data_IF_153354415525
#
_entry.id   IF_153354415525
#
_cell.length_a   1.000
_cell.length_b   1.000
_cell.length_c   1.000
_cell.angle_alpha   90.00
_cell.angle_beta   90.00
_cell.angle_gamma   90.00
#
_symmetry.space_group_name_H-M   'P 1'
#
loop_
_entity.id
_entity.type
_entity.pdbx_description
1 polymer ?
#
# COMPACT_ATOMS: atom_id res chain seq x y z
N UNK A 1 -26.50 -44.04 31.04
CA UNK A 1 -25.37 -43.97 30.21
C UNK A 1 -25.06 -42.74 29.28
N UNK A 2 -24.84 -41.39 29.62
CA UNK A 2 -24.51 -40.54 28.91
C UNK A 2 -23.25 -39.38 28.63
N UNK A 3 -22.33 -40.09 28.59
CA UNK A 3 -20.96 -39.49 29.03
C UNK A 3 -20.59 -39.29 27.31
N UNK A 4 -21.04 -40.07 26.72
CA UNK A 4 -20.52 -39.94 25.04
C UNK A 4 -20.91 -39.01 24.04
N UNK A 5 -21.08 -37.72 24.06
CA UNK A 5 -21.67 -36.74 23.24
C UNK A 5 -20.47 -35.62 23.15
N UNK A 6 -19.89 -35.44 24.36
CA UNK A 6 -19.23 -34.28 24.59
C UNK A 6 -17.93 -34.19 24.02
N UNK A 7 -16.88 -35.34 23.83
CA UNK A 7 -15.98 -35.82 23.40
C UNK A 7 -15.85 -36.10 21.93
N UNK A 8 -17.28 -36.25 21.42
CA UNK A 8 -17.19 -36.49 19.77
C UNK A 8 -17.20 -35.18 19.29
N UNK A 9 -18.00 -34.48 19.49
CA UNK A 9 -17.86 -32.77 19.99
C UNK A 9 -16.90 -32.14 19.46
N UNK A 10 -16.05 -32.17 20.35
CA UNK A 10 -14.72 -31.80 20.61
C UNK A 10 -13.52 -31.99 19.45
N UNK A 11 -13.95 -33.67 19.34
CA UNK A 11 -12.97 -34.17 17.95
C UNK A 11 -13.46 -32.93 16.78
N UNK A 12 -14.75 -32.99 16.32
CA UNK A 12 -15.10 -32.38 15.45
C UNK A 12 -15.32 -30.79 14.98
N UNK A 13 -15.22 -30.55 16.32
CA UNK A 13 -14.17 -29.14 16.44
C UNK A 13 -13.06 -28.81 16.09
N UNK A 14 -12.24 -29.60 16.25
CA UNK A 14 -10.79 -29.78 15.87
C UNK A 14 -10.46 -29.69 15.03
N UNK A 15 -10.95 -31.08 14.19
CA UNK A 15 -11.14 -30.98 12.72
C UNK A 15 -11.35 -29.68 11.69
N UNK A 16 -12.00 -29.51 12.12
CA UNK A 16 -12.89 -28.04 11.50
C UNK A 16 -11.80 -26.89 11.58
N UNK A 17 -11.59 -26.21 12.20
CA UNK A 17 -10.56 -25.69 12.98
C UNK A 17 -8.87 -25.40 11.99
N UNK A 18 -8.59 -26.87 11.89
CA UNK A 18 -7.69 -27.58 11.13
C UNK A 18 -8.12 -27.52 9.47
N UNK A 19 -9.08 -27.65 8.94
CA UNK A 19 -9.23 -26.84 7.86
C UNK A 19 -9.44 -25.40 7.74
N UNK A 20 -9.85 -24.69 8.23
CA UNK A 20 -9.96 -23.53 8.61
C UNK A 20 -8.48 -22.46 8.59
N UNK A 21 -7.62 -22.88 9.08
CA UNK A 21 -6.63 -22.41 9.08
C UNK A 21 -6.00 -21.93 7.99
N UNK A 22 -6.50 -22.40 6.60
CA UNK A 22 -5.80 -21.74 5.16
C UNK A 22 -6.86 -20.59 4.17
N UNK A 23 -7.73 -20.24 4.90
CA UNK A 23 -8.65 -19.20 4.82
C UNK A 23 -8.63 -17.99 5.23
N UNK A 24 -7.45 -17.25 4.69
CA UNK A 24 -6.51 -15.69 5.25
C UNK A 24 -5.36 -15.72 5.12
N UNK A 25 -5.28 -16.79 5.13
CA UNK A 25 -3.31 -16.98 4.59
C UNK A 25 -2.96 -15.64 3.09
N UNK A 26 -3.00 -14.94 3.12
CA UNK A 26 -2.30 -14.35 1.73
C UNK A 26 -0.74 -15.15 1.00
N UNK A 27 -1.43 -16.14 -0.12
CA UNK A 27 -0.15 -16.63 -0.64
C UNK A 27 0.89 -15.29 -0.56
N UNK A 28 2.17 -15.49 -0.19
CA UNK A 28 3.15 -15.22 -0.18
C UNK A 28 3.33 -15.63 -1.21
N UNK A 29 3.50 -14.44 -2.76
CA UNK A 29 3.66 -14.72 -4.23
C UNK A 29 4.94 -14.87 -4.15
N UNK A 30 5.71 -14.71 -3.69
CA UNK A 30 7.36 -15.19 -3.25
C UNK A 30 8.20 -14.23 -4.10
N UNK A 31 7.16 -13.04 -4.41
CA UNK A 31 7.81 -11.55 -5.17
C UNK A 31 8.43 -10.51 -4.18
N UNK A 32 10.31 -10.67 -4.75
CA UNK A 32 11.33 -9.78 -3.61
C UNK A 32 10.27 -8.40 -3.94
N UNK A 33 10.37 -7.52 -2.86
CA UNK A 33 10.14 -6.17 -2.54
C UNK A 33 10.48 -5.02 -3.86
N UNK A 34 12.17 -5.58 -4.47
CA UNK A 34 12.74 -5.17 -5.06
C UNK A 34 11.64 -5.37 -6.34
N UNK A 35 11.12 -6.70 -7.00
CA UNK A 35 11.05 -6.97 -7.85
C UNK A 35 9.53 -6.39 -8.50
N UNK A 36 8.90 -6.26 -6.77
CA UNK A 36 7.72 -5.51 -7.02
C UNK A 36 7.77 -4.20 -7.34
N UNK A 37 9.04 -3.67 -7.11
CA UNK A 37 9.20 -2.12 -7.01
C UNK A 37 10.06 -2.09 -8.63
N UNK A 38 10.53 -2.77 -9.01
CA UNK A 38 11.27 -2.94 -11.02
C UNK A 38 10.16 -3.28 -11.62
N UNK A 39 8.84 -3.89 -11.31
CA UNK A 39 7.51 -4.10 -12.16
C UNK A 39 6.85 -2.69 -11.77
N UNK A 40 6.85 -1.46 -11.05
CA UNK A 40 6.39 -0.42 -11.01
C UNK A 40 7.49 0.78 -11.97
N UNK A 41 8.96 0.16 -11.75
CA UNK A 41 10.06 0.97 -12.52
C UNK A 41 9.89 0.63 -14.19
N UNK A 42 9.04 -0.10 -14.67
CA UNK A 42 8.63 -0.12 -16.03
C UNK A 42 7.50 -0.28 -16.29
N UNK A 43 6.28 0.40 -15.52
CA UNK A 43 4.54 0.41 -16.33
C UNK A 43 4.43 2.04 -16.37
N UNK A 44 3.49 2.00 -16.99
CA UNK A 44 3.03 3.21 -17.48
C UNK A 44 2.33 4.02 -15.27
N UNK A 45 2.78 5.09 -15.80
CA UNK A 45 2.92 6.41 -14.68
C UNK A 45 1.61 6.22 -14.21
N UNK A 46 1.52 6.13 -12.88
CA UNK A 46 0.22 5.73 -11.25
C UNK A 46 -0.60 6.87 -11.81
N UNK A 47 -0.20 8.44 -12.35
CA UNK A 47 -0.92 9.52 -12.37
C UNK A 47 -1.52 9.19 -13.82
N UNK A 48 -0.67 9.08 -15.07
CA UNK A 48 -1.55 9.01 -16.04
C UNK A 48 -2.70 7.46 -15.82
N UNK A 49 -2.48 6.79 -15.21
CA UNK A 49 -3.34 5.45 -14.51
C UNK A 49 -4.22 6.24 -14.33
N UNK A 50 -4.62 7.45 -13.69
CA UNK A 50 -5.78 7.71 -12.70
C UNK A 50 -6.75 8.78 -14.11
N UNK A 51 -5.58 9.71 -14.53
CA UNK A 51 -6.57 10.74 -15.57
C UNK A 51 -7.36 9.50 -16.59
N UNK A 52 -6.91 8.32 -16.79
CA UNK A 52 -7.48 7.49 -17.68
C UNK A 52 -8.55 6.87 -17.03
N UNK A 53 -8.66 6.70 -15.87
CA UNK A 53 -10.09 6.57 -14.92
C UNK A 53 -10.77 7.71 -15.16
N UNK A 54 -10.18 9.30 -14.60
CA UNK A 54 -11.23 10.08 -14.79
C UNK A 54 -11.93 10.43 -16.15
N UNK A 55 -10.84 9.82 -17.03
CA UNK A 55 -11.75 9.95 -18.58
C UNK A 55 -12.77 9.09 -18.71
N UNK A 56 -12.77 7.83 -18.38
CA UNK A 56 -13.49 6.58 -18.11
C UNK A 56 -15.04 6.75 -17.85
N UNK A 57 -14.83 7.45 -16.14
CA UNK A 57 -15.83 7.88 -15.45
C UNK A 57 -16.61 9.21 -15.96
N UNK A 58 -15.82 10.10 -16.73
CA UNK A 58 -16.70 11.27 -17.60
C UNK A 58 -17.69 10.93 -18.50
N UNK A 59 -16.87 9.57 -19.64
CA UNK A 59 -17.84 8.55 -20.40
C UNK A 59 -18.86 8.19 -19.82
N UNK A 60 -19.08 8.43 -18.44
CA UNK A 60 -20.95 7.65 -17.92
C UNK A 60 -20.10 6.00 -17.92
N UNK A 61 -18.74 5.45 -18.00
CA UNK A 61 -18.30 3.93 -17.76
C UNK A 61 -18.64 3.42 -16.48
N UNK A 62 -19.10 2.56 -16.24
CA UNK A 62 -18.96 1.91 -14.79
C UNK A 62 -17.06 1.23 -15.31
N UNK A 63 -16.74 1.47 -13.39
CA UNK A 63 -15.56 0.61 -12.87
C UNK A 63 -15.08 -0.58 -13.50
N UNK A 64 -15.68 -1.91 -14.00
CA UNK A 64 -15.24 -2.63 -14.72
C UNK A 64 -14.82 -2.41 -15.83
N UNK A 65 -15.83 -1.96 -16.32
CA UNK A 65 -15.45 -1.79 -17.82
C UNK A 65 -14.59 -0.75 -18.06
N UNK A 66 -14.36 0.54 -17.28
CA UNK A 66 -12.85 1.46 -17.39
C UNK A 66 -11.62 0.63 -17.47
N UNK A 67 -12.04 -0.23 -16.35
CA UNK A 67 -10.99 -1.46 -15.99
C UNK A 67 -10.43 -2.36 -17.26
N UNK A 68 -11.39 -2.61 -17.68
CA UNK A 68 -11.10 -3.50 -18.90
C UNK A 68 -10.62 -2.51 -20.34
N UNK A 69 -11.29 -1.47 -20.36
CA UNK A 69 -10.61 -0.34 -21.50
C UNK A 69 -9.40 -0.23 -21.20
N UNK A 70 -8.63 0.36 -19.97
CA UNK A 70 -7.52 0.75 -19.30
C UNK A 70 -6.69 -0.38 -19.45
N UNK A 71 -6.78 -1.89 -19.16
CA UNK A 71 -5.99 -2.92 -19.54
C UNK A 71 -5.60 -2.93 -21.00
N UNK A 72 -6.98 -2.91 -21.71
CA UNK A 72 -6.75 -2.98 -23.19
C UNK A 72 -5.94 -2.07 -24.02
N UNK A 73 -5.65 -0.85 -23.58
CA UNK A 73 -4.93 0.28 -24.27
C UNK A 73 -3.53 -0.03 -23.83
N UNK A 74 -3.63 0.23 -22.32
CA UNK A 74 -1.95 0.40 -21.46
C UNK A 74 -1.52 -0.95 -21.18
N UNK A 75 -2.03 -2.35 -20.96
CA UNK A 75 -1.39 -3.39 -21.08
C UNK A 75 -2.09 -4.25 -20.03
N UNK A 76 -2.03 -5.86 -19.99
CA UNK A 76 -3.18 -6.74 -19.13
C UNK A 76 -2.99 -7.04 -18.25
N UNK A 77 -2.30 -5.77 -17.29
CA UNK A 77 -2.06 -5.71 -15.48
C UNK A 77 -2.07 -4.22 -15.23
N UNK A 78 -2.32 -3.03 -15.77
CA UNK A 78 -2.43 -1.43 -15.68
C UNK A 78 -3.14 -0.80 -14.77
N UNK A 79 -4.40 -1.96 -14.36
CA UNK A 79 -5.26 -1.84 -13.58
C UNK A 79 -6.27 -2.69 -12.79
N UNK A 80 -6.10 -2.93 -11.96
CA UNK A 80 -7.58 -3.73 -11.36
C UNK A 80 -8.95 -3.08 -10.78
N UNK A 81 -9.79 -3.91 -11.41
CA UNK A 81 -11.07 -3.39 -11.32
C UNK A 81 -11.17 -3.09 -9.87
N UNK A 82 -11.00 -3.43 -8.43
CA UNK A 82 -10.79 -2.48 -7.14
C UNK A 82 -10.00 -1.45 -7.19
N UNK A 83 -9.45 -1.15 -8.08
CA UNK A 83 -8.66 0.06 -8.04
C UNK A 83 -9.18 1.57 -8.88
N UNK A 84 -10.14 0.95 -10.04
CA UNK A 84 -11.03 1.65 -10.32
C UNK A 84 -12.41 2.20 -9.52
N UNK A 85 -12.61 0.67 -8.81
CA UNK A 85 -13.94 1.38 -8.09
C UNK A 85 -13.46 1.88 -6.56
N UNK A 86 -12.34 2.16 -6.47
CA UNK A 86 -12.07 3.63 -5.22
C UNK A 86 -11.81 4.66 -5.83
N UNK A 87 -11.34 5.04 -6.93
CA UNK A 87 -11.44 5.80 -7.76
C UNK A 87 -12.67 6.92 -7.94
N UNK A 88 -13.39 5.80 -8.43
CA UNK A 88 -14.85 6.22 -8.97
C UNK A 88 -15.49 6.57 -7.87
N UNK A 89 -15.71 6.03 -6.67
CA UNK A 89 -16.23 6.30 -5.30
C UNK A 89 -16.05 7.94 -5.13
N UNK A 90 -14.48 7.94 -5.22
CA UNK A 90 -13.69 9.20 -4.65
C UNK A 90 -14.47 10.06 -6.13
N UNK A 91 -14.65 9.96 -6.91
CA UNK A 91 -15.47 10.81 -8.37
C UNK A 91 -16.96 11.15 -8.05
N UNK A 92 -17.35 10.17 -7.61
CA UNK A 92 -18.58 10.27 -7.36
C UNK A 92 -19.38 10.91 -5.98
N UNK A 93 -17.89 11.17 -5.04
CA UNK A 93 -18.49 12.45 -4.37
C UNK A 93 -17.92 13.46 -4.43
N UNK A 94 -17.73 13.93 -5.90
CA UNK A 94 -17.12 15.15 -6.27
C UNK A 94 -15.71 15.74 -6.15
N UNK A 95 -14.83 14.64 -5.58
CA UNK A 95 -13.67 14.43 -5.32
C UNK A 95 -12.72 14.25 -6.43
N UNK A 96 -12.22 15.17 -7.82
CA UNK A 96 -11.46 14.79 -8.73
C UNK A 96 -9.95 14.97 -8.64
N UNK A 97 -9.64 14.85 -7.60
CA UNK A 97 -8.06 15.37 -7.01
C UNK A 97 -7.46 13.98 -7.22
N UNK A 98 -6.28 14.01 -8.62
CA UNK A 98 -5.63 13.15 -8.57
C UNK A 98 -4.47 12.57 -8.14
N UNK A 99 -4.37 13.32 -7.26
CA UNK A 99 -3.45 13.29 -6.00
C UNK A 99 -3.67 11.72 -5.42
N UNK A 100 -2.87 11.14 -5.33
CA UNK A 100 -3.15 10.27 -3.74
C UNK A 100 -2.36 10.49 -2.92
N UNK A 101 -3.02 11.36 -2.21
CA UNK A 101 -2.90 11.39 -0.57
C UNK A 101 -2.09 10.76 0.13
N UNK A 102 -0.45 10.86 0.49
CA UNK A 102 0.33 10.06 0.54
C UNK A 102 -0.26 9.01 1.94
N UNK A 103 -0.80 8.09 1.44
CA UNK A 103 -1.65 7.36 2.24
C UNK A 103 -0.87 6.99 3.63
N UNK A 104 -1.23 6.90 4.82
CA UNK A 104 -0.50 6.38 5.97
C UNK A 104 1.04 6.48 6.45
N UNK A 105 1.61 6.96 5.25
CA UNK A 105 3.16 7.05 5.62
C UNK A 105 3.59 8.11 6.51
N UNK A 106 3.94 7.46 7.80
CA UNK A 106 4.84 8.78 8.50
C UNK A 106 5.54 9.74 8.20
N UNK A 107 4.63 10.87 7.94
CA UNK A 107 5.46 12.30 7.48
C UNK A 107 6.62 12.35 8.24
N UNK A 108 7.68 11.85 7.95
CA UNK A 108 8.92 11.71 8.50
C UNK A 108 9.14 13.44 8.49
N UNK A 109 8.92 14.62 9.19
CA UNK A 109 9.43 15.73 9.48
C UNK A 109 10.41 16.09 9.98
N UNK A 110 11.29 14.76 9.75
CA UNK A 110 12.81 15.08 9.81
C UNK A 110 13.18 15.62 8.36
N UNK A 111 14.28 16.96 8.95
CA UNK A 111 14.78 18.25 7.67
C UNK A 111 16.02 16.92 7.50
N UNK A 112 16.13 16.29 6.24
CA UNK A 112 17.37 15.94 6.05
C UNK A 112 18.23 16.96 5.15
N UNK A 113 17.63 17.81 4.83
CA UNK A 113 18.56 18.81 4.36
C UNK A 113 18.77 19.97 5.63
N UNK A 114 18.78 20.33 6.19
CA UNK A 114 19.16 20.74 7.96
C UNK A 114 20.21 19.79 8.86
N UNK A 115 20.03 18.30 8.24
CA UNK A 115 21.09 17.09 8.61
C UNK A 115 22.24 17.09 7.68
N UNK A 116 22.07 17.30 6.35
CA UNK A 116 23.30 17.64 5.48
C UNK A 116 24.29 18.71 5.69
N UNK A 117 22.88 20.05 5.78
CA UNK A 117 23.91 21.27 6.06
C UNK A 117 25.13 21.31 7.40
N UNK A 118 24.45 20.66 8.52
CA UNK A 118 25.41 20.48 9.44
C UNK A 118 26.38 20.02 9.72
N UNK A 119 26.32 18.61 8.85
CA UNK A 119 27.31 17.40 8.65
C UNK A 119 28.76 18.17 7.71
N UNK A 120 28.23 18.88 6.69
CA UNK A 120 29.01 19.81 5.60
C UNK A 120 29.49 20.67 6.77
N UNK A 121 28.74 21.73 7.32
CA UNK A 121 29.52 22.80 8.71
C UNK A 121 30.60 21.59 9.80
N UNK A 122 30.13 20.58 9.91
CA UNK A 122 30.97 20.44 11.34
C UNK A 122 30.98 18.75 10.97
N UNK A 123 32.45 18.22 10.17
CA UNK A 123 32.14 16.71 10.39
C UNK A 123 32.28 15.94 11.06
N UNK A 124 32.81 16.75 12.28
CA UNK A 124 33.05 15.84 13.64
C UNK A 124 31.45 15.79 14.74
N UNK A 125 30.46 16.59 14.20
CA UNK A 125 29.43 16.40 14.83
C UNK A 125 28.78 15.44 15.54
N UNK A 126 28.94 15.40 16.82
CA UNK A 126 27.92 14.09 17.53
C UNK A 126 26.61 13.66 17.04
N UNK A 127 25.89 12.57 17.03
CA UNK A 127 25.08 11.95 16.96
C UNK A 127 23.82 13.19 18.10
N UNK A 128 24.25 13.06 19.39
CA UNK A 128 24.20 13.89 20.40
C UNK A 128 23.59 14.86 20.12
N UNK A 129 24.97 15.60 18.98
CA UNK A 129 24.41 17.45 18.99
C UNK A 129 23.71 17.55 17.95
N UNK A 130 23.30 16.50 16.98
CA UNK A 130 22.38 16.62 15.89
C UNK A 130 21.14 16.09 16.14
N UNK A 131 20.76 15.18 17.30
CA UNK A 131 19.59 14.91 17.64
C UNK A 131 19.13 16.19 18.28
N UNK A 132 19.91 17.25 19.33
CA UNK A 132 19.40 18.53 19.63
C UNK A 132 19.10 19.39 18.80
N UNK A 133 20.25 19.27 17.73
CA UNK A 133 19.48 20.59 16.41
C UNK A 133 18.70 20.49 16.27
N UNK A 134 18.49 19.19 15.68
CA UNK A 134 17.10 18.91 14.86
C UNK A 134 16.13 18.49 15.25
N UNK A 135 15.83 18.70 16.88
CA UNK A 135 14.81 18.67 17.45
C UNK A 135 14.07 17.25 17.48
N UNK A 136 14.75 16.30 17.51
CA UNK A 136 14.37 14.94 17.08
C UNK A 136 15.40 13.59 18.27
N UNK A 137 14.82 12.60 17.98
CA UNK A 137 14.72 11.67 18.97
C UNK A 137 16.38 10.90 18.44
N UNK A 138 17.71 10.35 19.37
CA UNK A 138 18.61 9.93 19.12
C UNK A 138 18.24 8.61 18.07
N UNK A 139 17.45 7.72 17.82
CA UNK A 139 16.78 6.77 17.60
C UNK A 139 16.60 7.06 16.30
N UNK A 140 16.10 8.30 16.04
CA UNK A 140 15.92 8.81 14.51
C UNK A 140 17.56 9.09 13.80
N UNK A 141 18.12 9.52 14.33
CA UNK A 141 19.60 9.40 14.08
C UNK A 141 20.29 8.28 13.83
N UNK A 142 19.75 7.15 14.58
CA UNK A 142 20.53 6.06 14.51
C UNK A 142 20.05 4.97 13.44
N UNK A 143 18.99 5.14 12.79
CA UNK A 143 18.46 4.19 11.81
C UNK A 143 18.93 4.75 10.15
#
# INVERSE_FOLDING_TARGET
MTRGNQRELARQKNMKKQSDSGKGKRRDDGLSAAARKQRAKKMVDEEHIRHCMLYEFQLGRKASEAAKNICSALGQDAVSARKCQRWFEKFLEGNFSLDDKSGRGRVSNFDQEALQALLVQNPQITQQELATTLNCSQKTMSN
#
